data_IF_999977609716
#
_entry.id   IF_999977609716
#
_cell.length_a   1.000
_cell.length_b   1.000
_cell.length_c   1.000
_cell.angle_alpha   90.00
_cell.angle_beta   90.00
_cell.angle_gamma   90.00
#
_symmetry.space_group_name_H-M   'P 1'
#
loop_
_entity.id
_entity.type
_entity.pdbx_description
1 polymer ?
#
# COMPACT_ATOMS: atom_id res chain seq x y z
N UNK A 1 -34.70 -56.57 24.22
CA UNK A 1 -34.71 -55.28 23.87
C UNK A 1 -33.58 -54.17 24.15
N UNK A 2 -32.34 -54.14 24.01
CA UNK A 2 -31.44 -53.38 24.24
C UNK A 2 -32.36 -51.66 24.08
N UNK A 3 -32.92 -51.08 24.85
CA UNK A 3 -33.44 -49.68 23.96
C UNK A 3 -32.19 -48.31 25.00
N UNK A 4 -31.93 -49.07 26.04
CA UNK A 4 -30.26 -48.54 26.44
C UNK A 4 -29.24 -48.28 25.43
N UNK A 5 -28.75 -49.50 24.73
CA UNK A 5 -27.42 -48.74 23.88
C UNK A 5 -27.47 -47.96 23.00
N UNK A 6 -28.78 -48.08 21.77
CA UNK A 6 -29.29 -47.43 21.21
C UNK A 6 -29.59 -45.81 21.64
N UNK A 7 -29.81 -45.59 22.71
CA UNK A 7 -29.73 -43.97 23.43
C UNK A 7 -28.40 -43.74 23.40
N UNK A 8 -27.33 -44.51 23.88
CA UNK A 8 -26.10 -44.15 24.65
C UNK A 8 -25.29 -44.04 22.81
N UNK A 9 -25.73 -44.31 21.73
CA UNK A 9 -25.01 -44.28 20.70
C UNK A 9 -25.77 -43.17 19.70
N UNK A 10 -26.83 -42.96 20.17
CA UNK A 10 -27.35 -41.72 19.34
C UNK A 10 -26.74 -39.97 20.24
N UNK A 11 -26.50 -40.41 21.58
CA UNK A 11 -25.99 -39.66 22.42
C UNK A 11 -24.91 -38.77 21.89
N UNK A 12 -23.48 -40.73 21.68
CA UNK A 12 -22.31 -39.95 21.62
C UNK A 12 -22.10 -39.29 19.94
N UNK A 13 -23.22 -39.80 18.93
CA UNK A 13 -23.24 -39.55 17.81
C UNK A 13 -23.39 -37.72 17.57
N UNK A 14 -24.69 -37.23 18.41
CA UNK A 14 -24.78 -35.79 18.69
C UNK A 14 -23.67 -35.12 19.00
N UNK A 15 -22.85 -35.50 20.10
CA UNK A 15 -21.64 -35.28 20.77
C UNK A 15 -20.51 -35.26 20.04
N UNK A 16 -20.42 -36.06 19.20
CA UNK A 16 -19.19 -36.08 18.17
C UNK A 16 -19.60 -35.00 16.89
N UNK A 17 -21.15 -35.18 16.84
CA UNK A 17 -21.31 -33.58 15.66
C UNK A 17 -20.61 -32.42 16.17
N UNK A 18 -21.21 -32.03 17.32
CA UNK A 18 -21.11 -30.99 18.10
C UNK A 18 -19.89 -30.37 17.97
N UNK A 19 -18.78 -31.54 18.26
CA UNK A 19 -17.19 -31.25 18.37
C UNK A 19 -16.80 -30.72 17.25
N UNK A 20 -17.26 -31.98 15.93
CA UNK A 20 -16.45 -31.71 14.92
C UNK A 20 -17.14 -30.25 14.47
N UNK A 21 -18.41 -29.98 14.26
CA UNK A 21 -18.77 -28.42 13.99
C UNK A 21 -18.20 -27.68 14.63
N UNK A 22 -17.88 -27.67 15.87
CA UNK A 22 -17.26 -26.30 16.66
C UNK A 22 -15.76 -25.99 16.23
N UNK A 23 -15.27 -27.88 15.67
CA UNK A 23 -13.82 -27.65 15.21
C UNK A 23 -13.75 -27.32 13.92
N UNK A 24 -14.63 -27.33 13.13
CA UNK A 24 -14.55 -27.36 11.46
C UNK A 24 -14.99 -25.32 11.67
N UNK A 25 -15.75 -24.57 12.87
CA UNK A 25 -15.90 -23.03 12.63
C UNK A 25 -14.65 -22.80 13.26
N UNK A 26 -13.98 -23.19 14.13
CA UNK A 26 -12.33 -22.45 14.87
C UNK A 26 -11.50 -22.79 13.61
N UNK A 27 -11.46 -23.78 13.03
CA UNK A 27 -10.25 -24.14 11.80
C UNK A 27 -10.85 -22.97 10.61
N UNK A 28 -12.15 -22.85 10.31
CA UNK A 28 -12.71 -21.40 9.38
C UNK A 28 -11.89 -20.63 9.99
N UNK A 29 -12.12 -20.21 10.83
CA UNK A 29 -11.95 -18.84 11.53
C UNK A 29 -10.60 -18.06 11.65
N UNK A 30 -9.74 -19.32 12.11
CA UNK A 30 -8.45 -19.36 11.89
C UNK A 30 -7.62 -19.29 10.61
N UNK A 31 -8.24 -20.11 9.54
CA UNK A 31 -7.74 -19.80 8.59
C UNK A 31 -7.85 -18.35 8.05
N UNK A 32 -9.14 -17.77 8.21
CA UNK A 32 -9.22 -16.49 7.88
C UNK A 32 -7.85 -15.51 8.64
N UNK A 33 -8.15 -15.87 10.01
CA UNK A 33 -7.60 -14.75 10.71
C UNK A 33 -5.74 -14.64 10.02
N UNK A 34 -5.35 -16.04 9.76
CA UNK A 34 -4.05 -15.90 9.16
C UNK A 34 -3.83 -15.52 7.86
N UNK A 35 -5.02 -15.68 6.86
CA UNK A 35 -5.03 -14.18 5.36
C UNK A 35 -4.69 -13.23 5.46
N UNK A 36 -5.92 -12.56 7.15
CA UNK A 36 -5.91 -11.80 6.73
C UNK A 36 -4.32 -10.43 7.46
N UNK A 37 -3.75 -11.92 8.43
CA UNK A 37 -2.40 -11.38 9.00
C UNK A 37 -1.55 -10.88 7.95
N UNK A 38 -1.76 -12.07 6.74
CA UNK A 38 -0.47 -12.32 5.74
C UNK A 38 -0.30 -11.16 5.14
N UNK A 39 -2.15 -10.78 4.38
CA UNK A 39 -2.29 -9.61 3.82
C UNK A 39 -1.91 -8.28 4.01
N UNK A 40 -2.00 -8.23 5.46
CA UNK A 40 -1.71 -7.12 6.58
C UNK A 40 -0.17 -7.02 6.44
N UNK A 41 0.69 -7.85 6.36
CA UNK A 41 1.90 -8.20 6.51
C UNK A 41 2.23 -7.48 5.46
N UNK A 42 2.15 -7.75 4.12
CA UNK A 42 2.43 -7.57 2.76
C UNK A 42 1.80 -5.93 2.67
N UNK A 43 1.16 -5.62 3.32
CA UNK A 43 0.87 -4.31 2.84
C UNK A 43 1.53 -2.95 3.39
N UNK A 44 1.45 -3.42 4.85
CA UNK A 44 3.16 -2.69 6.05
C UNK A 44 3.92 -3.06 5.13
N UNK A 45 4.39 -3.93 4.60
CA UNK A 45 6.08 -3.92 4.00
C UNK A 45 6.14 -2.93 2.70
N UNK A 46 4.84 -3.00 1.76
CA UNK A 46 4.52 -2.25 0.81
C UNK A 46 4.47 -0.91 1.42
N UNK A 47 3.76 -0.20 1.90
CA UNK A 47 3.65 0.99 2.06
C UNK A 47 5.25 1.34 2.81
N UNK A 48 6.36 0.73 3.52
CA UNK A 48 7.51 1.00 3.68
C UNK A 48 8.36 1.01 3.02
N UNK A 49 8.08 0.10 1.89
CA UNK A 49 8.94 0.20 0.70
C UNK A 49 8.72 1.38 -0.46
N UNK A 50 7.24 1.86 -0.84
CA UNK A 50 6.80 2.86 -0.64
C UNK A 50 7.11 4.40 -0.13
N UNK A 51 7.34 4.22 1.24
CA UNK A 51 7.71 5.47 2.06
C UNK A 51 9.39 5.55 1.79
N UNK A 52 10.02 4.58 1.66
CA UNK A 52 11.77 4.73 1.52
C UNK A 52 12.02 5.41 -0.16
N UNK A 53 11.21 5.05 -0.96
CA UNK A 53 10.96 5.71 -2.79
C UNK A 53 10.51 6.40 -2.97
N UNK A 54 9.84 6.90 -2.28
CA UNK A 54 9.14 8.75 -2.10
C UNK A 54 10.33 9.26 -1.79
N UNK A 55 10.79 9.01 -0.41
CA UNK A 55 11.83 9.71 -0.11
C UNK A 55 13.13 10.14 -0.54
N UNK A 56 14.00 8.82 -1.27
CA UNK A 56 14.79 9.20 -2.32
C UNK A 56 14.61 10.14 -3.58
N UNK A 57 12.59 9.77 -4.64
CA UNK A 57 12.45 10.51 -4.79
C UNK A 57 12.56 12.19 -4.56
N UNK A 58 11.87 12.10 -3.40
CA UNK A 58 11.54 13.87 -3.16
C UNK A 58 13.45 14.55 -2.62
N UNK A 59 14.11 13.56 -2.01
CA UNK A 59 15.60 14.22 -2.13
C UNK A 59 16.16 14.26 -3.21
N UNK A 60 16.06 13.88 -4.47
CA UNK A 60 16.55 13.81 -5.80
C UNK A 60 16.01 15.07 -6.17
N UNK A 61 15.09 15.52 -5.96
CA UNK A 61 13.64 16.50 -6.91
C UNK A 61 14.20 17.47 -5.92
N UNK A 62 14.31 17.79 -4.62
CA UNK A 62 14.71 19.22 -4.09
C UNK A 62 16.20 19.72 -3.77
N UNK A 63 16.83 18.39 -4.32
CA UNK A 63 18.46 19.12 -3.97
C UNK A 63 18.69 19.50 -5.60
N UNK A 64 17.76 19.16 -6.47
CA UNK A 64 18.73 20.04 -7.67
C UNK A 64 20.09 19.91 -8.09
N UNK A 65 20.58 18.88 -8.37
CA UNK A 65 21.84 18.74 -8.73
C UNK A 65 22.13 18.71 -10.23
N UNK A 66 22.98 19.87 -10.15
CA UNK A 66 23.36 20.74 -12.00
C UNK A 66 24.24 19.48 -12.46
N UNK A 67 24.92 18.76 -12.00
CA UNK A 67 26.11 17.66 -12.01
C UNK A 67 25.74 16.85 -11.72
N UNK A 68 27.12 15.64 -12.17
CA UNK A 68 26.64 13.98 -11.53
C UNK A 68 28.03 14.61 -9.88
N UNK A 69 27.33 13.97 -8.96
CA UNK A 69 28.36 14.36 -7.52
C UNK A 69 28.19 12.85 -6.98
N UNK A 70 28.30 12.51 -6.06
CA UNK A 70 28.52 11.30 -4.95
C UNK A 70 27.67 11.18 -4.63
N UNK A 71 26.51 12.33 -3.82
CA UNK A 71 25.50 12.06 -3.15
C UNK A 71 24.85 11.76 -4.30
N UNK A 72 24.20 12.36 -5.49
CA UNK A 72 23.23 12.22 -6.46
C UNK A 72 23.70 10.62 -6.96
N UNK A 73 24.75 10.10 -7.13
CA UNK A 73 25.30 8.67 -7.30
C UNK A 73 24.80 8.24 -6.45
N UNK A 74 24.98 8.19 -5.15
CA UNK A 74 24.01 7.48 -3.64
C UNK A 74 22.75 7.11 -4.04
N UNK A 75 21.63 8.35 -3.93
CA UNK A 75 20.80 8.01 -4.18
C UNK A 75 20.17 7.36 -5.42
N UNK A 76 20.52 7.45 -6.57
CA UNK A 76 20.43 6.87 -8.15
C UNK A 76 20.54 4.82 -7.46
N UNK A 77 21.64 4.70 -7.06
CA UNK A 77 22.07 3.79 -6.50
C UNK A 77 21.15 2.73 -5.41
N UNK A 78 20.56 3.83 -4.55
CA UNK A 78 19.20 3.03 -3.54
C UNK A 78 18.12 3.29 -4.16
N UNK A 79 18.06 4.06 -5.49
CA UNK A 79 16.59 4.15 -6.53
C UNK A 79 16.87 2.71 -7.41
N UNK A 80 17.76 2.27 -7.70
CA UNK A 80 17.91 1.16 -8.75
C UNK A 80 17.51 -0.31 -7.69
N UNK A 81 18.70 0.07 -5.99
CA UNK A 81 18.25 -1.07 -5.36
C UNK A 81 16.68 -1.28 -4.77
N UNK A 82 15.83 -0.21 -4.85
CA UNK A 82 14.58 0.07 -4.69
C UNK A 82 13.90 -0.49 -5.73
N UNK A 83 14.06 -0.29 -7.07
CA UNK A 83 13.42 -0.83 -8.28
C UNK A 83 13.49 -2.52 -7.83
N UNK A 84 14.33 -2.86 -8.03
CA UNK A 84 14.94 -4.23 -7.74
C UNK A 84 14.17 -5.06 -6.74
N UNK A 85 13.83 -4.50 -5.50
CA UNK A 85 13.28 -4.75 -4.49
C UNK A 85 11.70 -4.69 -5.23
N UNK A 86 11.25 -3.48 -5.45
CA UNK A 86 9.70 -3.51 -5.74
C UNK A 86 9.36 -4.55 -6.95
N UNK A 87 10.70 -5.49 -7.36
CA UNK A 87 9.46 -6.66 -8.17
C UNK A 87 9.28 -7.52 -7.52
N UNK A 88 9.41 -8.06 -5.72
CA UNK A 88 8.67 -8.74 -4.95
C UNK A 88 7.04 -7.92 -4.95
N UNK A 89 6.74 -6.46 -5.08
CA UNK A 89 5.77 -6.62 -4.82
C UNK A 89 4.99 -6.19 -6.21
N UNK A 90 5.54 -5.61 -7.31
CA UNK A 90 5.14 -5.60 -8.24
C UNK A 90 5.53 -6.25 -9.53
N UNK A 91 5.25 -7.91 -9.58
CA UNK A 91 5.72 -9.07 -10.39
C UNK A 91 5.16 -8.92 -11.57
N UNK A 92 6.46 -9.07 -12.81
CA UNK A 92 6.07 -8.82 -14.41
C UNK A 92 4.69 -9.88 -14.42
N UNK A 93 3.77 -9.34 -15.90
CA UNK A 93 2.87 -9.49 -16.10
C UNK A 93 3.45 -10.19 -17.15
N UNK A 94 3.02 -11.93 -17.31
CA UNK A 94 3.15 -13.07 -18.38
C UNK A 94 2.15 -13.01 -19.37
N UNK A 95 2.58 -12.20 -20.43
CA UNK A 95 1.83 -12.92 -21.30
C UNK A 95 2.52 -14.35 -21.98
N UNK A 96 2.18 -15.35 -22.54
CA UNK A 96 2.04 -17.19 -22.87
C UNK A 96 3.59 -17.00 -23.17
N UNK A 97 4.16 -16.36 -24.07
CA UNK A 97 5.85 -16.26 -24.70
C UNK A 97 6.80 -15.22 -24.68
N UNK A 98 6.32 -14.73 -24.17
CA UNK A 98 7.51 -13.33 -24.26
C UNK A 98 8.39 -13.16 -23.22
N UNK A 99 9.72 -13.23 -23.63
CA UNK A 99 10.77 -13.22 -22.54
C UNK A 99 11.40 -14.76 -21.83
N UNK A 100 10.82 -15.58 -22.48
CA UNK A 100 11.14 -16.93 -21.51
C UNK A 100 12.73 -17.60 -21.39
N UNK A 101 13.56 -16.25 -22.28
CA UNK A 101 15.10 -16.67 -22.12
C UNK A 101 15.47 -15.80 -21.39
N UNK A 102 14.69 -15.05 -20.36
CA UNK A 102 15.20 -14.35 -19.11
C UNK A 102 15.56 -14.85 -18.46
N UNK A 103 15.98 -14.78 -17.17
CA UNK A 103 15.73 -15.16 -15.92
C UNK A 103 13.83 -14.84 -15.49
N UNK A 104 13.75 -16.18 -14.09
CA UNK A 104 12.48 -15.53 -14.00
C UNK A 104 11.90 -14.53 -13.49
N UNK A 105 13.04 -13.58 -12.59
CA UNK A 105 12.00 -12.39 -12.13
C UNK A 105 12.26 -11.36 -12.98
N UNK A 106 12.35 -11.43 -14.55
CA UNK A 106 12.43 -10.49 -15.44
C UNK A 106 11.88 -11.32 -17.00
N UNK A 107 10.98 -12.31 -16.36
CA UNK A 107 9.96 -12.74 -17.89
C UNK A 107 8.74 -11.90 -17.74
N UNK A 108 8.38 -11.37 -18.93
CA UNK A 108 7.21 -10.48 -19.26
C UNK A 108 7.41 -9.21 -18.99
N UNK A 109 6.37 -8.25 -19.42
CA UNK A 109 6.54 -6.92 -19.10
C UNK A 109 6.37 -6.47 -17.97
N UNK A 110 6.98 -5.70 -17.61
CA UNK A 110 7.67 -4.91 -15.87
C UNK A 110 6.00 -4.17 -15.96
N UNK A 111 5.83 -4.73 -14.80
CA UNK A 111 4.75 -3.84 -14.58
C UNK A 111 4.50 -2.48 -14.18
N UNK A 112 3.77 -1.62 -14.52
CA UNK A 112 3.92 0.05 -14.20
C UNK A 112 4.24 1.02 -13.45
N UNK A 113 3.66 0.31 -12.18
CA UNK A 113 4.10 1.24 -11.16
C UNK A 113 5.94 1.07 -11.30
N UNK A 114 6.62 0.44 -11.13
CA UNK A 114 8.31 -0.48 -11.60
C UNK A 114 8.56 0.79 -12.95
N UNK A 115 7.68 0.68 -13.73
CA UNK A 115 8.01 1.54 -14.81
C UNK A 115 8.36 3.32 -15.01
N UNK A 116 7.59 3.45 -14.18
CA UNK A 116 7.51 4.78 -13.20
C UNK A 116 8.53 5.20 -12.47
N UNK A 117 9.28 4.00 -11.97
CA UNK A 117 10.11 4.42 -11.26
C UNK A 117 11.66 4.34 -12.10
N UNK A 118 11.67 3.09 -13.02
CA UNK A 118 12.82 3.28 -14.21
C UNK A 118 13.16 4.58 -15.01
N UNK A 119 11.63 5.46 -15.27
CA UNK A 119 11.64 6.62 -15.66
C UNK A 119 12.02 7.72 -15.23
N UNK A 120 11.54 7.54 -13.82
CA UNK A 120 12.55 8.12 -12.83
C UNK A 120 13.73 8.05 -12.34
N UNK A 121 14.09 7.29 -12.30
CA UNK A 121 15.91 6.82 -12.44
C UNK A 121 16.53 7.16 -13.84
N UNK A 122 15.99 7.08 -14.68
CA UNK A 122 16.37 7.55 -16.52
C UNK A 122 16.38 8.98 -16.65
N UNK A 123 15.50 9.97 -15.55
CA UNK A 123 14.77 10.88 -15.84
C UNK A 123 15.90 12.09 -14.74
N UNK A 124 16.55 11.94 -13.67
CA UNK A 124 17.34 11.95 -12.85
C UNK A 124 18.73 12.00 -13.31
N UNK A 125 19.08 10.77 -14.36
CA UNK A 125 20.80 10.64 -14.99
C UNK A 125 20.75 12.03 -15.80
N UNK A 126 19.59 12.72 -16.27
CA UNK A 126 20.11 14.10 -16.93
C UNK A 126 20.53 15.19 -16.09
N UNK A 127 21.16 16.31 -16.56
CA UNK A 127 21.54 17.38 -15.98
C UNK A 127 19.82 17.97 -15.78
N UNK A 128 19.94 19.01 -14.11
CA UNK A 128 18.86 19.56 -13.91
C UNK A 128 17.74 20.25 -15.01
N UNK A 129 17.26 20.85 -15.07
CA UNK A 129 16.39 21.45 -15.73
C UNK A 129 14.84 22.16 -15.14
N UNK A 130 13.90 22.87 -15.04
CA UNK A 130 12.86 23.20 -14.64
C UNK A 130 11.41 22.35 -15.01
N UNK A 131 11.52 22.15 -16.30
CA UNK A 131 10.74 20.78 -17.01
C UNK A 131 10.87 19.37 -16.21
N UNK A 132 12.27 19.05 -16.04
CA UNK A 132 12.42 17.62 -15.23
C UNK A 132 12.04 17.97 -13.97
N UNK A 133 11.39 18.66 -13.30
CA UNK A 133 10.89 18.90 -11.81
C UNK A 133 9.19 18.44 -12.17
N UNK A 134 8.72 19.37 -12.70
CA UNK A 134 7.50 19.04 -13.05
C UNK A 134 7.24 17.48 -13.60
N UNK A 135 8.01 16.73 -14.40
CA UNK A 135 8.19 14.98 -15.08
C UNK A 135 8.63 14.86 -13.78
N UNK A 136 9.34 14.60 -12.80
CA UNK A 136 9.72 14.24 -11.93
C UNK A 136 8.78 14.04 -10.85
N UNK A 137 7.65 15.18 -10.43
CA UNK A 137 6.89 15.39 -9.48
C UNK A 137 5.40 14.48 -10.08
N UNK A 138 5.15 14.44 -11.41
CA UNK A 138 4.20 13.66 -12.24
C UNK A 138 4.20 11.93 -12.30
N UNK A 139 5.67 12.06 -11.99
CA UNK A 139 5.86 10.36 -12.52
C UNK A 139 5.85 9.85 -10.86
N UNK A 140 6.36 10.08 -9.69
CA UNK A 140 5.95 10.46 -8.44
C UNK A 140 4.41 10.09 -7.65
N UNK A 141 4.05 10.82 -8.64
CA UNK A 141 2.45 11.03 -8.13
C UNK A 141 1.78 9.95 -8.81
N UNK A 142 1.88 9.25 -10.22
CA UNK A 142 1.57 8.33 -10.53
C UNK A 142 2.10 6.96 -10.13
N UNK A 143 3.17 7.14 -9.54
CA UNK A 143 3.65 5.67 -8.65
C UNK A 143 3.20 5.28 -7.55
N UNK A 144 2.51 6.73 -6.63
CA UNK A 144 1.70 6.72 -5.75
C UNK A 144 0.69 6.29 -5.40
N UNK A 145 0.25 6.69 -6.83
CA UNK A 145 -1.59 6.32 -7.59
C UNK A 145 -1.63 4.58 -7.74
N UNK A 146 -1.01 4.17 -8.02
CA UNK A 146 -0.68 2.54 -8.60
C UNK A 146 -0.60 2.09 -7.32
N UNK A 147 0.36 2.42 -6.00
CA UNK A 147 0.36 2.18 -4.86
C UNK A 147 -0.88 2.12 -3.93
N UNK A 148 -1.71 3.04 -4.28
CA UNK A 148 -2.85 3.64 -3.76
C UNK A 148 -3.84 2.68 -4.00
N UNK A 149 -4.35 2.34 -5.45
CA UNK A 149 -5.11 1.76 -5.88
C UNK A 149 -4.74 0.33 -5.76
N UNK A 150 -3.57 -0.30 -5.34
CA UNK A 150 -3.54 -2.16 -4.37
C UNK A 150 -3.35 -1.96 -2.96
N UNK A 151 -3.26 -1.02 -2.51
CA UNK A 151 -3.01 -0.54 -0.73
C UNK A 151 -5.03 -0.32 -0.59
N UNK A 152 -5.70 -0.02 -1.55
CA UNK A 152 -7.46 0.61 -1.16
C UNK A 152 -7.99 0.86 0.10
N UNK A 153 -7.27 2.35 0.56
CA UNK A 153 -7.35 2.41 1.94
C UNK A 153 -8.75 2.79 2.48
N UNK A 154 -9.04 3.31 1.27
CA UNK A 154 -10.99 3.85 1.42
C UNK A 154 -12.16 2.66 1.38
N UNK A 155 -11.35 0.99 1.02
CA UNK A 155 -12.13 0.01 0.97
C UNK A 155 -11.65 -0.68 2.49
N UNK A 156 -10.54 -0.46 3.13
CA UNK A 156 -9.79 -1.24 4.18
C UNK A 156 -10.26 -0.50 5.47
N UNK A 157 -10.33 0.31 5.45
CA UNK A 157 -10.11 1.61 6.82
C UNK A 157 -11.72 2.61 6.80
N UNK A 158 -12.90 1.66 6.94
CA UNK A 158 -14.25 2.55 6.94
C UNK A 158 -14.15 3.49 8.17
N UNK A 159 -13.18 3.03 9.12
CA UNK A 159 -13.35 4.02 10.64
C UNK A 159 -12.37 4.90 10.20
N UNK A 160 -11.43 4.52 9.22
CA UNK A 160 -10.64 6.16 8.98
C UNK A 160 -11.56 7.16 7.88
N UNK A 161 -12.19 6.42 7.22
CA UNK A 161 -12.97 7.11 6.37
C UNK A 161 -14.22 7.56 7.36
N UNK A 162 -14.60 7.26 8.16
CA UNK A 162 -15.82 7.88 8.91
C UNK A 162 -15.30 9.05 9.76
N UNK A 163 -13.77 8.77 10.23
CA UNK A 163 -13.15 10.31 10.79
C UNK A 163 -13.09 11.24 9.61
N UNK A 164 -12.40 10.85 8.48
CA UNK A 164 -12.30 11.67 7.44
C UNK A 164 -13.39 12.62 7.01
N UNK A 165 -14.27 11.80 6.35
CA UNK A 165 -15.88 12.67 6.31
C UNK A 165 -16.26 13.56 7.60
N UNK A 166 -15.87 13.26 8.94
CA UNK A 166 -16.35 13.76 9.73
C UNK A 166 -15.60 15.34 9.61
N UNK A 167 -14.32 15.29 9.59
CA UNK A 167 -13.39 16.05 9.41
C UNK A 167 -13.32 16.84 7.97
N UNK A 168 -13.69 16.89 6.74
CA UNK A 168 -13.83 17.22 6.23
C UNK A 168 -14.44 18.71 5.72
N UNK A 169 -13.47 19.83 5.58
CA UNK A 169 -14.50 20.98 5.25
C UNK A 169 -14.03 21.38 3.56
N UNK A 170 -15.50 21.23 3.32
CA UNK A 170 -15.59 21.54 1.83
C UNK A 170 -15.30 22.86 1.55
N UNK A 171 -14.35 22.72 0.45
CA UNK A 171 -13.77 23.99 0.03
C UNK A 171 -12.48 24.92 0.44
N UNK A 172 -11.59 23.99 1.06
CA UNK A 172 -10.59 24.28 1.78
C UNK A 172 -9.74 24.19 0.65
N UNK A 173 -8.28 25.07 0.32
CA UNK A 173 -7.44 24.55 -0.55
C UNK A 173 -6.51 25.08 0.21
N UNK A 174 -5.07 24.50 -0.32
CA UNK A 174 -3.47 24.28 0.23
C UNK A 174 -3.61 25.70 0.79
N UNK A 175 -3.86 26.97 -0.59
CA UNK A 175 -3.44 28.04 -0.27
C UNK A 175 -4.00 29.16 1.20
N UNK A 176 -5.23 28.45 1.29
CA UNK A 176 -6.72 28.78 2.22
C UNK A 176 -5.62 28.58 3.74
N UNK A 177 -5.14 27.11 3.77
CA UNK A 177 -4.33 26.97 4.86
C UNK A 177 -2.83 27.35 4.86
N UNK A 178 -2.42 28.16 4.25
CA UNK A 178 -1.29 29.04 5.03
C UNK A 178 -1.72 30.48 5.15
N UNK A 179 -2.90 30.71 5.11
CA UNK A 179 -3.24 31.81 5.82
C UNK A 179 -3.39 31.40 7.59
N UNK A 180 -2.97 32.45 8.50
CA UNK A 180 -2.77 32.10 9.86
C UNK A 180 -4.71 31.99 10.11
N UNK A 181 -5.04 32.61 9.52
CA UNK A 181 -6.48 33.33 10.04
C UNK A 181 -7.45 32.21 10.21
N UNK A 182 -7.46 31.11 9.05
CA UNK A 182 -7.29 29.70 8.29
C UNK A 182 -7.20 28.64 9.16
N UNK A 183 -5.74 28.49 10.05
CA UNK A 183 -5.50 27.75 10.33
C UNK A 183 -6.21 27.24 12.04
N UNK A 184 -6.23 29.10 12.13
CA UNK A 184 -7.55 28.87 13.49
C UNK A 184 -8.97 28.63 13.47
N UNK A 185 -9.24 28.61 12.30
CA UNK A 185 -10.58 27.94 11.82
C UNK A 185 -10.63 26.39 11.93
N UNK A 186 -9.60 26.14 11.34
CA UNK A 186 -9.27 24.26 11.34
C UNK A 186 -9.45 24.30 12.43
N UNK A 187 -8.34 24.78 13.42
CA UNK A 187 -7.98 23.94 15.25
C UNK A 187 -9.26 24.58 15.85
N UNK A 188 -10.61 25.43 15.90
CA UNK A 188 -11.79 24.98 16.32
C UNK A 188 -12.89 23.59 16.38
N UNK A 189 -12.18 22.71 15.08
CA UNK A 189 -12.89 22.26 14.73
C UNK A 189 -12.68 20.70 15.42
N UNK A 190 -11.75 20.51 16.09
CA UNK A 190 -11.18 20.06 17.61
C UNK A 190 -11.79 20.12 18.69
N UNK A 191 -12.31 21.15 18.71
CA UNK A 191 -12.85 21.73 20.23
C UNK A 191 -14.31 21.19 20.11
N UNK A 192 -15.03 21.30 19.59
CA UNK A 192 -16.40 20.68 19.30
C UNK A 192 -16.66 19.69 20.06
N UNK A 193 -17.39 20.08 21.51
CA UNK A 193 -18.26 19.21 22.34
C UNK A 193 -18.70 17.67 21.37
N UNK A 194 -18.82 16.97 21.95
CA UNK A 194 -19.58 15.27 21.50
C UNK A 194 -20.82 15.93 21.66
N UNK A 195 -21.46 15.71 20.51
CA UNK A 195 -23.13 16.35 20.90
C UNK A 195 -23.07 14.75 21.73
N UNK A 196 -24.03 14.37 22.78
CA UNK A 196 -24.49 13.29 23.34
C UNK A 196 -25.97 13.33 22.69
N UNK A 197 -25.55 11.99 22.10
CA UNK A 197 -27.28 11.28 21.52
C UNK A 197 -27.72 10.99 22.76
#
# INVERSE_FOLDING_TARGET
MDIGSEQISNVIACVSLLISGALAFLYIRDRRHARFTIENDYINQLLQWHHSVVEILTELRLRRFEGECDEKRFLLIKLSASIEKGRFFFPNIKPEDYGLDKPPAYRGYRNVGLDFLVASYNLYHKSWSENLEGQAEQLQRLFTSVVYEIVRPDERLNTIRELTDRYFVKGLSVEDLQEPSQLSVVSHMWDRPEKST
#
